data_IF_714621269942
#
_entry.id   IF_714621269942
#
_cell.length_a   1.000
_cell.length_b   1.000
_cell.length_c   1.000
_cell.angle_alpha   90.00
_cell.angle_beta   90.00
_cell.angle_gamma   90.00
#
_symmetry.space_group_name_H-M   'P 1'
#
loop_
_entity.id
_entity.type
_entity.pdbx_description
1 polymer ?
#
# COMPACT_ATOMS: atom_id res chain seq x y z
N UNK A 1 7.99 -18.18 35.78
CA UNK A 1 7.36 -17.43 34.81
C UNK A 1 7.89 -16.62 33.78
N UNK A 2 8.29 -16.91 32.40
CA UNK A 2 9.68 -16.39 31.89
C UNK A 2 8.59 -15.44 31.39
N UNK A 3 8.91 -13.67 31.48
CA UNK A 3 7.96 -12.85 30.73
C UNK A 3 8.71 -12.45 29.31
N UNK A 4 8.24 -13.05 27.77
CA UNK A 4 8.81 -12.42 26.62
C UNK A 4 8.25 -11.05 26.73
N UNK A 5 9.75 -10.12 26.07
CA UNK A 5 9.11 -9.07 25.73
C UNK A 5 9.01 -8.85 24.35
N UNK A 6 7.59 -8.86 23.71
CA UNK A 6 7.44 -8.85 22.42
C UNK A 6 7.36 -7.22 22.21
N UNK A 7 7.50 -6.91 21.08
CA UNK A 7 7.61 -5.61 20.16
C UNK A 7 6.11 -5.00 20.22
N UNK A 8 5.89 -3.87 20.08
CA UNK A 8 4.65 -3.30 20.16
C UNK A 8 4.61 -3.23 18.74
N UNK A 9 3.46 -3.10 18.32
CA UNK A 9 2.75 -2.68 16.81
C UNK A 9 3.37 -1.08 16.10
N UNK A 10 2.83 -0.50 17.38
CA UNK A 10 3.07 1.12 17.32
C UNK A 10 5.12 1.65 17.23
N UNK A 11 5.21 0.21 18.32
CA UNK A 11 7.19 0.52 17.82
C UNK A 11 7.78 0.06 16.75
N UNK A 12 7.06 -0.94 15.86
CA UNK A 12 7.41 -1.03 14.60
C UNK A 12 7.00 -0.60 13.24
N UNK A 13 5.92 0.22 13.44
CA UNK A 13 5.47 0.84 12.73
C UNK A 13 6.12 2.72 13.11
N UNK A 14 6.38 2.79 13.97
CA UNK A 14 7.67 4.20 14.86
C UNK A 14 9.24 4.32 13.62
N UNK A 15 9.40 2.86 13.71
CA UNK A 15 10.58 2.57 12.62
C UNK A 15 10.76 2.12 11.43
N UNK A 16 9.29 2.11 10.78
CA UNK A 16 9.37 2.31 9.38
C UNK A 16 9.15 3.58 9.20
N UNK A 17 8.62 4.63 9.99
CA UNK A 17 8.23 5.84 9.50
C UNK A 17 9.90 6.52 9.23
N UNK A 18 10.29 6.62 10.78
CA UNK A 18 11.73 6.78 10.64
C UNK A 18 12.31 6.85 9.48
N UNK A 19 12.31 5.09 9.02
CA UNK A 19 13.19 4.74 7.79
C UNK A 19 13.12 5.07 6.79
N UNK A 20 11.73 5.82 6.48
CA UNK A 20 11.58 6.65 5.48
C UNK A 20 11.91 7.80 5.55
N UNK A 21 11.54 8.37 6.50
CA UNK A 21 12.07 9.77 6.43
C UNK A 21 13.60 10.16 6.59
N UNK A 22 14.22 9.01 6.96
CA UNK A 22 16.09 9.16 7.01
C UNK A 22 16.03 9.00 5.11
N UNK A 23 15.45 8.07 4.49
CA UNK A 23 15.87 7.57 3.11
C UNK A 23 15.17 9.15 2.53
N UNK A 24 14.09 9.47 2.49
CA UNK A 24 13.81 10.78 1.83
C UNK A 24 15.23 11.70 1.91
N UNK A 25 15.75 12.33 3.16
CA UNK A 25 16.25 13.25 3.54
C UNK A 25 17.97 12.92 2.94
N UNK A 26 18.02 11.60 2.49
CA UNK A 26 19.11 11.07 2.06
C UNK A 26 19.15 11.62 0.21
N UNK A 27 17.75 10.95 -0.62
CA UNK A 27 17.79 11.42 -1.60
C UNK A 27 17.48 12.71 -2.20
N UNK A 28 17.26 13.75 -0.78
CA UNK A 28 16.76 14.88 -0.98
C UNK A 28 18.34 15.90 -1.18
N UNK A 29 19.49 14.66 -0.24
CA UNK A 29 20.71 15.35 0.01
C UNK A 29 21.20 15.07 -1.56
N UNK A 30 20.75 13.95 -2.30
CA UNK A 30 21.23 13.65 -3.91
C UNK A 30 20.96 14.40 -4.89
N UNK A 31 19.90 14.87 -4.57
CA UNK A 31 19.24 15.80 -5.86
C UNK A 31 18.36 14.59 -6.61
N UNK A 32 18.83 13.49 -6.26
CA UNK A 32 17.72 12.35 -7.00
C UNK A 32 16.24 12.09 -7.18
N UNK A 33 15.53 13.22 -5.93
CA UNK A 33 14.37 12.74 -5.92
C UNK A 33 13.72 14.23 -6.23
N UNK A 34 12.42 14.89 -6.88
CA UNK A 34 11.96 15.66 -7.32
C UNK A 34 11.79 16.36 -6.41
N UNK A 35 13.00 17.41 -5.23
CA UNK A 35 12.65 18.14 -4.52
C UNK A 35 11.82 19.63 -4.50
N UNK A 36 11.43 19.61 -3.44
CA UNK A 36 10.12 20.88 -3.97
C UNK A 36 8.96 20.62 -3.56
N UNK A 37 8.25 21.80 -3.39
CA UNK A 37 6.50 21.73 -3.24
C UNK A 37 5.98 21.16 -4.71
N UNK A 38 6.59 20.34 -5.78
CA UNK A 38 6.06 19.64 -6.38
C UNK A 38 5.37 18.18 -6.33
N UNK A 39 3.68 18.35 -7.23
CA UNK A 39 2.78 17.22 -6.68
C UNK A 39 3.40 15.97 -6.67
N UNK A 40 4.30 15.93 -7.01
CA UNK A 40 4.68 14.43 -7.51
C UNK A 40 6.10 14.01 -6.17
N UNK A 41 6.46 14.96 -5.18
CA UNK A 41 7.11 15.00 -3.74
C UNK A 41 6.72 13.93 -3.03
N UNK A 42 7.44 13.35 -2.32
CA UNK A 42 6.36 12.14 -1.01
C UNK A 42 6.40 13.09 -0.18
N UNK A 43 5.10 13.19 0.11
CA UNK A 43 4.56 14.09 1.26
C UNK A 43 4.34 13.55 2.59
N UNK A 44 4.58 14.20 3.93
CA UNK A 44 4.51 13.37 5.24
C UNK A 44 3.40 12.77 5.30
N UNK A 45 2.26 13.32 4.58
CA UNK A 45 0.69 12.73 4.42
C UNK A 45 1.06 10.78 3.81
N UNK A 46 1.43 10.84 2.64
CA UNK A 46 1.77 9.57 2.32
C UNK A 46 2.92 8.54 3.14
N UNK A 47 3.35 9.41 3.93
CA UNK A 47 3.84 8.49 4.97
C UNK A 47 3.55 8.03 6.04
N UNK A 48 2.65 8.88 6.66
CA UNK A 48 1.71 8.60 7.46
C UNK A 48 0.50 7.21 7.03
N UNK A 49 0.05 7.48 5.88
CA UNK A 49 -0.59 6.47 5.35
C UNK A 49 0.03 5.03 5.58
N UNK A 50 1.37 4.82 4.70
CA UNK A 50 2.26 3.50 4.62
C UNK A 50 2.35 3.09 6.03
N UNK A 51 2.91 3.79 7.14
CA UNK A 51 2.83 3.66 8.39
C UNK A 51 1.84 2.59 8.84
N UNK A 52 0.40 3.78 8.53
CA UNK A 52 -0.62 2.74 9.25
C UNK A 52 -1.27 1.52 8.38
N UNK A 53 -0.76 1.77 7.08
CA UNK A 53 -1.58 0.23 6.16
C UNK A 53 -0.41 -1.02 6.49
N UNK A 54 0.84 -0.27 6.97
CA UNK A 54 1.84 -1.67 7.77
C UNK A 54 1.64 -2.01 9.24
N UNK A 55 1.16 -1.39 10.09
CA UNK A 55 0.48 -1.87 10.96
C UNK A 55 -0.78 -2.53 10.77
N UNK A 56 -1.49 -2.00 10.14
CA UNK A 56 -3.45 -2.71 9.15
C UNK A 56 -2.32 -3.93 8.74
N UNK A 57 -1.39 -4.29 7.82
CA UNK A 57 -1.42 -5.43 7.13
C UNK A 57 -0.49 -6.80 8.41
N UNK A 58 0.06 -5.92 9.58
CA UNK A 58 0.60 -6.85 10.40
C UNK A 58 -1.00 -7.42 11.31
N UNK A 59 -1.23 -6.45 11.92
CA UNK A 59 -2.73 -6.61 12.86
C UNK A 59 -3.72 -7.76 12.51
N UNK A 60 -3.98 -7.66 11.00
CA UNK A 60 -5.06 -8.24 10.00
C UNK A 60 -4.77 -9.84 9.68
N UNK A 61 -3.51 -9.67 9.72
CA UNK A 61 -2.57 -11.52 9.52
C UNK A 61 -2.05 -12.14 10.52
N UNK A 62 -1.73 -11.55 12.15
CA UNK A 62 -1.45 -12.24 12.88
C UNK A 62 -2.27 -13.63 13.18
N UNK A 63 -1.41 -14.87 13.01
CA UNK A 63 -0.20 -15.51 13.29
C UNK A 63 0.35 -15.61 11.87
N UNK A 64 -0.07 -15.65 10.82
CA UNK A 64 0.61 -15.89 9.66
C UNK A 64 1.82 -15.09 9.15
N UNK A 65 3.49 -15.25 9.43
CA UNK A 65 4.15 -14.13 8.93
C UNK A 65 4.23 -14.15 7.39
N UNK A 66 4.52 -14.95 6.83
CA UNK A 66 3.71 -15.03 4.90
C UNK A 66 2.89 -14.31 4.55
N UNK A 67 2.12 -14.56 5.06
CA UNK A 67 0.21 -13.27 5.06
C UNK A 67 1.08 -12.11 5.16
N UNK A 68 1.19 -11.56 6.35
CA UNK A 68 2.15 -10.16 7.09
C UNK A 68 2.93 -9.71 5.67
N UNK A 69 3.52 -10.32 5.53
CA UNK A 69 5.18 -10.19 4.13
C UNK A 69 3.68 -9.64 3.04
N UNK A 70 3.44 -10.33 2.30
CA UNK A 70 2.77 -10.57 0.90
C UNK A 70 1.41 -9.30 1.60
N UNK A 71 0.73 -8.98 2.31
CA UNK A 71 0.07 -7.64 2.46
C UNK A 71 1.03 -6.63 2.86
N UNK A 72 1.83 -6.40 3.16
CA UNK A 72 2.68 -5.34 3.55
C UNK A 72 3.30 -4.77 2.22
N UNK A 73 3.54 -5.89 1.29
CA UNK A 73 3.89 -5.41 -0.10
C UNK A 73 2.76 -5.36 -1.00
N UNK A 74 1.65 -5.73 -0.86
CA UNK A 74 0.07 -5.92 -1.58
C UNK A 74 -0.34 -4.22 -1.68
N UNK A 75 -0.17 -3.84 0.25
CA UNK A 75 0.11 -2.26 -0.07
C UNK A 75 0.48 -0.81 -0.08
N UNK A 76 2.22 -1.59 -0.36
CA UNK A 76 3.54 -0.94 -1.21
C UNK A 76 2.70 -0.22 -2.56
N UNK A 77 2.59 -1.49 -3.17
CA UNK A 77 2.59 -1.34 -4.58
C UNK A 77 0.70 -0.86 -4.86
N UNK A 78 0.23 -1.28 -3.81
CA UNK A 78 -1.19 -0.51 -3.76
C UNK A 78 -0.89 1.30 -4.20
N UNK A 79 -0.59 1.88 -3.19
CA UNK A 79 0.37 3.35 -3.09
C UNK A 79 0.81 3.99 -4.44
N UNK A 80 1.80 2.85 -4.80
CA UNK A 80 3.23 3.02 -6.09
C UNK A 80 2.33 3.00 -7.40
N UNK A 81 1.00 2.26 -7.19
CA UNK A 81 0.50 1.68 -8.78
C UNK A 81 -0.06 2.97 -9.69
N UNK A 82 -0.35 2.83 -10.72
CA UNK A 82 -0.64 3.88 -11.30
C UNK A 82 -1.27 3.70 -12.83
N UNK A 83 -2.29 4.40 -13.36
CA UNK A 83 -3.30 3.79 -14.52
C UNK A 83 -1.98 3.28 -15.93
N UNK A 84 -0.64 4.18 -15.67
CA UNK A 84 0.08 3.95 -16.53
C UNK A 84 1.52 2.74 -16.30
N UNK A 85 1.36 2.83 -15.57
CA UNK A 85 2.11 1.57 -14.86
C UNK A 85 1.45 0.65 -13.44
N UNK A 86 0.58 0.04 -13.98
CA UNK A 86 0.33 -0.97 -13.36
C UNK A 86 0.90 -1.40 -12.52
N UNK A 87 0.76 -2.60 -11.52
CA UNK A 87 1.20 -3.22 -10.48
C UNK A 87 0.05 -4.29 -10.19
N UNK A 88 0.04 -5.17 -11.23
CA UNK A 88 -1.10 -6.46 -10.74
C UNK A 88 -0.77 -7.56 -10.34
N UNK A 89 0.52 -8.01 -10.84
CA UNK A 89 1.08 -9.35 -10.43
C UNK A 89 1.35 -9.73 -8.60
N UNK A 90 0.98 -9.02 -7.59
CA UNK A 90 1.40 -8.87 -6.53
C UNK A 90 -0.14 -8.96 -5.56
N UNK A 91 -0.93 -9.31 -6.44
CA UNK A 91 -2.31 -9.15 -5.77
C UNK A 91 -3.61 -10.34 -5.72
N UNK A 92 -4.54 -10.66 -5.00
CA UNK A 92 -5.13 -11.76 -4.59
C UNK A 92 -5.90 -11.50 -6.45
N UNK A 93 -6.22 -12.94 -7.17
CA UNK A 93 -6.66 -12.73 -8.37
C UNK A 93 -8.45 -13.28 -8.15
N UNK A 94 -9.25 -12.55 -9.06
CA UNK A 94 -10.56 -12.79 -8.95
C UNK A 94 -11.25 -11.58 -8.68
N UNK A 95 -12.73 -11.91 -8.56
CA UNK A 95 -14.04 -11.06 -8.21
C UNK A 95 -13.48 -10.64 -6.86
N UNK A 96 -12.79 -11.28 -5.68
CA UNK A 96 -12.86 -10.95 -4.31
C UNK A 96 -11.47 -10.20 -4.11
N UNK A 97 -10.83 -9.87 -5.23
CA UNK A 97 -9.60 -8.48 -5.36
C UNK A 97 -9.92 -7.75 -4.47
N UNK A 98 -9.57 -7.21 -3.30
CA UNK A 98 -9.54 -6.10 -2.79
C UNK A 98 -9.37 -4.87 -3.57
N UNK A 99 -8.58 -5.08 -4.36
CA UNK A 99 -7.96 -4.32 -5.12
C UNK A 99 -9.20 -4.13 -6.47
N UNK A 100 -10.14 -2.45 -6.46
CA UNK A 100 -11.10 -2.11 -6.49
C UNK A 100 -11.33 -2.77 -8.50
N UNK A 101 -10.31 -2.43 -9.11
CA UNK A 101 -9.81 -2.39 -10.57
C UNK A 101 -9.70 -3.62 -10.48
N UNK A 102 -9.03 -4.58 -10.08
CA UNK A 102 -8.69 -5.98 -10.44
C UNK A 102 -10.43 -7.25 -10.80
N UNK A 103 -10.79 -6.38 -8.99
CA UNK A 103 -12.26 -7.37 -9.18
C UNK A 103 -13.46 -6.39 -10.91
N UNK A 104 -12.91 -5.23 -10.96
CA UNK A 104 -13.78 -4.59 -12.04
C UNK A 104 -13.13 -4.65 -13.45
N UNK A 105 -11.69 -5.53 -13.26
CA UNK A 105 -11.16 -6.04 -14.61
C UNK A 105 -11.89 -7.44 -14.78
N UNK A 106 -12.27 -8.69 -13.91
CA UNK A 106 -12.92 -9.52 -13.65
C UNK A 106 -14.33 -9.74 -14.46
N UNK A 107 -14.69 -8.56 -13.70
CA UNK A 107 -16.33 -8.20 -13.62
C UNK A 107 -17.01 -7.53 -15.44
N UNK A 108 -15.72 -7.05 -15.57
CA UNK A 108 -15.83 -6.39 -16.94
C UNK A 108 -15.58 -7.64 -18.21
N UNK A 109 -14.41 -8.46 -17.64
CA UNK A 109 -14.13 -9.54 -18.64
C UNK A 109 -15.23 -10.80 -18.71
N UNK A 110 -16.12 -10.66 -17.30
CA UNK A 110 -17.44 -11.75 -17.61
C UNK A 110 -18.45 -11.21 -18.24
N UNK A 111 -18.28 -9.54 -18.76
CA UNK A 111 -19.72 -8.95 -19.56
C UNK A 111 -19.29 -8.40 -20.73
N UNK A 112 -17.86 -9.00 -21.20
CA UNK A 112 -17.26 -8.41 -22.62
C UNK A 112 -17.03 -6.98 -22.45
N UNK A 113 -17.12 -6.56 -21.29
CA UNK A 113 -16.56 -4.93 -21.28
C UNK A 113 -15.48 -4.54 -21.44
N UNK A 114 -15.05 -3.10 -22.07
CA UNK A 114 -13.63 -2.68 -21.67
C UNK A 114 -13.88 -2.16 -20.09
N UNK A 115 -12.57 -2.45 -19.29
CA UNK A 115 -12.38 -1.80 -17.50
C UNK A 115 -12.23 -0.65 -18.09
N UNK A 116 -13.00 0.28 -16.93
CA UNK A 116 -13.26 1.54 -16.53
C UNK A 116 -11.84 2.09 -16.10
N UNK A 117 -11.01 3.20 -16.40
CA UNK A 117 -10.22 3.81 -15.67
C UNK A 117 -10.01 4.45 -14.23
N UNK A 118 -9.00 3.45 -13.48
CA UNK A 118 -8.90 3.53 -12.06
C UNK A 118 -9.09 4.93 -11.70
N UNK A 119 -9.22 6.32 -12.41
CA UNK A 119 -9.36 8.01 -11.66
C UNK A 119 -11.13 7.62 -12.13
N UNK A 120 -11.53 7.07 -12.34
CA UNK A 120 -13.21 7.32 -13.03
C UNK A 120 -13.92 6.53 -12.19
N UNK A 121 -13.81 5.19 -11.55
CA UNK A 121 -14.21 4.18 -10.94
C UNK A 121 -14.36 4.71 -9.37
N UNK A 122 -15.54 4.78 -8.93
CA UNK A 122 -16.00 5.06 -6.93
C UNK A 122 -17.27 3.78 -6.98
N UNK A 123 -16.68 3.23 -5.41
CA UNK A 123 -16.98 1.86 -4.70
C UNK A 123 -18.34 2.87 -4.28
N UNK A 124 -19.34 2.30 -3.95
CA UNK A 124 -20.21 2.76 -3.25
C UNK A 124 -19.96 1.94 -2.02
N UNK A 125 -19.54 2.93 -0.60
CA UNK A 125 -19.53 1.70 0.48
C UNK A 125 -20.87 1.33 0.96
N UNK A 126 -21.30 0.33 1.06
CA UNK A 126 -23.11 -0.17 1.60
C UNK A 126 -22.40 0.14 3.12
N UNK A 127 -23.93 1.13 3.78
CA UNK A 127 -23.75 1.28 4.95
C UNK A 127 -23.86 -0.14 5.59
#
# INVERSE_FOLDING_TARGET
>A
MKISKEECLNLVAKRLGTGLRNKIKEWRSKCVTNGGRKEESLKESTLFKHSNFYRKAIKDNVPDVQKMKTAIFVSLFHTSSTDKAPMYNEFPTGLTSWRFYQSAFYQSASNNENPKSHSSMKRKLSK
#
